data_IF_822007984146
#
_entry.id   IF_822007984146
#
_cell.length_a   1.000
_cell.length_b   1.000
_cell.length_c   1.000
_cell.angle_alpha   90.00
_cell.angle_beta   90.00
_cell.angle_gamma   90.00
#
_symmetry.space_group_name_H-M   'P 1'
#
loop_
_entity.id
_entity.type
_entity.pdbx_description
1 polymer ?
#
# COMPACT_ATOMS: atom_id res chain seq x y z
N UNK A 1 49.57 -10.34 32.97
CA UNK A 1 47.58 -9.83 32.65
C UNK A 1 47.88 -9.12 31.21
N UNK A 2 47.83 -9.71 30.35
CA UNK A 2 47.57 -9.11 29.06
C UNK A 2 46.16 -8.96 28.42
N UNK A 3 45.45 -7.42 28.38
CA UNK A 3 44.62 -7.05 27.75
C UNK A 3 43.55 -8.21 26.87
N UNK A 4 41.83 -8.34 27.23
CA UNK A 4 41.08 -8.62 26.73
C UNK A 4 40.47 -7.85 26.51
N UNK A 5 40.28 -6.80 26.73
CA UNK A 5 39.22 -5.41 26.75
C UNK A 5 38.66 -4.55 25.12
N UNK A 6 39.17 -5.18 24.14
CA UNK A 6 39.31 -4.36 22.45
C UNK A 6 38.32 -5.26 21.62
N UNK A 7 37.64 -6.36 22.13
CA UNK A 7 36.51 -7.28 21.20
C UNK A 7 35.01 -7.65 21.50
N UNK A 8 34.59 -6.13 21.98
CA UNK A 8 33.19 -6.22 22.01
C UNK A 8 32.53 -5.03 21.19
N UNK A 9 32.77 -3.89 20.80
CA UNK A 9 32.46 -3.12 19.95
C UNK A 9 31.91 -2.89 18.59
N UNK A 10 32.02 -3.88 18.08
CA UNK A 10 31.98 -4.60 16.69
C UNK A 10 30.74 -4.87 16.32
N UNK A 11 29.97 -5.93 17.57
CA UNK A 11 28.95 -6.37 17.34
C UNK A 11 27.56 -5.34 17.25
N UNK A 12 27.39 -4.18 17.95
CA UNK A 12 26.55 -3.07 18.16
C UNK A 12 26.50 -2.57 16.84
N UNK A 13 27.35 -2.52 15.76
CA UNK A 13 27.18 -1.75 14.53
C UNK A 13 25.79 -2.29 13.37
N UNK A 14 25.58 -3.86 13.72
CA UNK A 14 24.99 -4.99 13.00
C UNK A 14 23.91 -4.71 12.83
N UNK A 15 22.97 -4.58 14.23
CA UNK A 15 21.72 -4.77 14.36
C UNK A 15 20.71 -3.33 14.04
N UNK A 16 21.41 -1.70 13.67
CA UNK A 16 20.96 -0.71 13.36
C UNK A 16 20.37 -0.41 12.05
N UNK A 17 20.68 -2.01 10.93
CA UNK A 17 20.01 -1.32 9.73
C UNK A 17 18.96 -2.12 9.06
N UNK A 18 18.22 -2.64 10.10
CA UNK A 18 16.83 -2.89 9.94
C UNK A 18 15.46 -3.07 10.45
N UNK A 19 16.10 -2.13 11.92
CA UNK A 19 15.08 -0.59 12.04
C UNK A 19 14.91 -0.11 11.62
N UNK A 20 16.22 1.07 10.59
CA UNK A 20 15.47 2.02 9.69
C UNK A 20 14.48 1.18 8.76
N UNK A 21 14.60 0.08 7.77
CA UNK A 21 13.74 -0.48 6.90
C UNK A 21 12.15 -0.41 7.37
N UNK A 22 12.11 -0.75 8.82
CA UNK A 22 11.03 -1.03 9.24
C UNK A 22 10.15 0.43 9.52
N UNK A 23 10.62 1.07 9.86
CA UNK A 23 10.86 2.64 10.60
C UNK A 23 10.13 3.48 8.95
N UNK A 24 10.59 3.08 7.81
CA UNK A 24 10.39 3.60 6.81
C UNK A 24 9.10 3.41 6.38
N UNK A 25 9.08 2.38 6.37
CA UNK A 25 7.59 1.44 5.82
C UNK A 25 6.28 1.59 6.69
N UNK A 26 6.34 2.00 8.06
CA UNK A 26 5.35 2.48 9.27
C UNK A 26 5.33 3.63 8.90
N UNK A 27 6.19 4.57 8.25
CA UNK A 27 5.97 5.97 7.95
C UNK A 27 4.92 6.34 6.86
N UNK A 28 5.47 5.44 5.90
CA UNK A 28 5.04 5.49 4.71
C UNK A 28 3.27 5.58 4.64
N UNK A 29 3.28 4.11 6.02
CA UNK A 29 1.87 3.37 5.97
C UNK A 29 0.60 4.61 6.56
N UNK A 30 1.14 5.22 7.45
CA UNK A 30 1.22 6.40 8.29
C UNK A 30 0.48 7.56 7.26
N UNK A 31 1.56 8.13 6.44
CA UNK A 31 1.20 8.87 5.34
C UNK A 31 0.18 8.16 4.12
N UNK A 32 -0.12 6.95 3.98
CA UNK A 32 -1.07 6.91 3.44
C UNK A 32 -2.85 6.46 3.80
N UNK A 33 -2.76 6.33 5.17
CA UNK A 33 -3.69 6.38 6.14
C UNK A 33 -4.80 7.44 5.49
N UNK A 34 -6.06 7.59 5.38
CA UNK A 34 -7.09 8.07 4.88
C UNK A 34 -7.99 7.59 3.52
N UNK A 35 -8.72 8.42 3.35
CA UNK A 35 -9.89 8.34 2.10
C UNK A 35 -9.11 9.05 0.99
N UNK A 36 -8.76 8.74 -0.30
CA UNK A 36 -8.61 9.34 -1.12
C UNK A 36 -9.37 8.85 -2.20
N UNK A 37 -9.63 10.49 -2.93
CA UNK A 37 -10.05 10.35 -4.33
C UNK A 37 -10.19 9.55 -5.60
N UNK A 38 -10.21 8.62 -6.40
CA UNK A 38 -9.41 8.93 -7.50
C UNK A 38 -9.87 9.68 -8.87
N UNK A 39 -8.48 10.91 -8.77
CA UNK A 39 -8.98 11.92 -10.08
C UNK A 39 -8.54 11.43 -11.38
N UNK A 40 -7.78 10.27 -11.73
CA UNK A 40 -7.74 9.85 -12.90
C UNK A 40 -7.02 8.53 -12.94
N UNK A 41 -7.69 7.62 -14.11
CA UNK A 41 -6.64 6.11 -14.24
C UNK A 41 -6.30 6.34 -15.91
N UNK A 42 -5.08 5.54 -16.27
CA UNK A 42 -4.34 5.61 -17.59
C UNK A 42 -4.28 4.60 -17.55
N UNK A 43 -4.80 3.53 -18.91
CA UNK A 43 -4.83 1.72 -19.09
C UNK A 43 -3.86 2.31 -20.55
N UNK A 44 -2.70 1.50 -20.92
CA UNK A 44 -1.96 1.28 -21.83
C UNK A 44 -2.22 1.50 -23.03
N UNK A 45 -3.78 1.52 -23.53
CA UNK A 45 -3.95 1.82 -24.94
C UNK A 45 -4.88 3.51 -24.83
N UNK A 46 -5.10 4.05 -23.92
CA UNK A 46 -5.54 5.44 -23.78
C UNK A 46 -7.23 5.24 -23.40
N UNK A 47 -7.68 3.76 -23.29
CA UNK A 47 -9.14 4.07 -23.05
C UNK A 47 -9.50 3.56 -21.63
N UNK A 48 -10.06 4.41 -21.14
CA UNK A 48 -10.28 4.40 -19.46
C UNK A 48 -12.00 3.75 -19.52
N UNK A 49 -12.44 2.42 -19.18
CA UNK A 49 -14.00 2.17 -18.80
C UNK A 49 -14.30 2.62 -17.31
N UNK A 50 -14.69 4.00 -17.53
CA UNK A 50 -15.12 4.49 -16.52
C UNK A 50 -16.35 3.72 -15.99
N UNK A 51 -17.21 2.77 -16.26
CA UNK A 51 -18.43 2.32 -15.85
C UNK A 51 -17.78 1.52 -14.83
N UNK A 52 -16.86 0.52 -14.19
CA UNK A 52 -16.45 -0.06 -13.30
C UNK A 52 -15.04 0.23 -12.65
N UNK A 53 -15.33 1.39 -12.53
CA UNK A 53 -13.74 2.11 -11.99
C UNK A 53 -14.06 2.67 -10.38
N UNK A 54 -14.11 2.30 -9.69
CA UNK A 54 -13.19 2.81 -8.15
C UNK A 54 -13.69 4.03 -8.25
N UNK A 55 -14.06 4.80 -7.48
CA UNK A 55 -14.54 6.38 -7.17
C UNK A 55 -13.46 6.46 -6.27
N UNK A 56 -13.17 5.36 -4.89
CA UNK A 56 -12.59 6.09 -3.80
C UNK A 56 -12.13 4.66 -3.39
N UNK A 57 -10.62 5.15 -2.30
CA UNK A 57 -10.06 4.29 -1.98
C UNK A 57 -10.04 4.36 -0.55
N UNK A 58 -10.25 3.73 0.55
CA UNK A 58 -9.96 4.46 1.94
C UNK A 58 -8.96 3.24 2.53
N UNK A 59 -7.93 3.82 2.74
CA UNK A 59 -6.52 2.88 3.24
C UNK A 59 -6.76 3.04 4.71
N UNK A 60 -6.54 2.07 5.57
CA UNK A 60 -6.76 2.19 7.05
C UNK A 60 -5.40 2.04 7.61
N UNK A 61 -4.76 2.38 8.41
CA UNK A 61 -3.44 2.27 8.86
C UNK A 61 -3.30 0.92 9.94
N UNK A 62 -2.42 -0.14 9.68
CA UNK A 62 -2.52 -1.08 10.67
C UNK A 62 -1.76 -1.13 12.23
N UNK A 63 -2.96 -2.16 12.58
CA UNK A 63 -2.61 -1.81 14.01
C UNK A 63 -1.14 -2.56 14.08
N UNK A 64 0.09 -1.77 14.69
CA UNK A 64 1.58 -2.08 14.54
C UNK A 64 1.89 -3.94 15.00
N UNK A 65 1.28 -4.34 15.26
CA UNK A 65 1.75 -6.28 15.22
C UNK A 65 1.35 -6.97 14.58
N UNK A 66 0.31 -6.81 13.24
CA UNK A 66 -0.01 -7.94 12.41
C UNK A 66 0.30 -6.71 11.26
N UNK A 67 0.81 -6.90 10.33
CA UNK A 67 1.31 -6.25 9.31
C UNK A 67 0.75 -5.67 7.90
N UNK A 68 -0.77 -6.41 8.43
CA UNK A 68 -1.55 -6.53 7.39
C UNK A 68 -2.84 -5.53 7.31
N UNK A 69 -2.84 -4.12 6.92
CA UNK A 69 -3.70 -3.30 6.82
C UNK A 69 -4.66 -3.50 6.06
N UNK A 70 -5.79 -2.76 6.28
CA UNK A 70 -7.32 -3.11 6.03
C UNK A 70 -7.40 -1.77 5.42
N UNK A 71 -8.14 -1.47 4.08
CA UNK A 71 -8.75 -0.93 2.53
C UNK A 71 -10.04 -1.51 2.08
N UNK A 72 -10.80 -0.04 2.23
CA UNK A 72 -11.91 -0.50 1.21
C UNK A 72 -11.98 0.65 -0.83
N UNK A 73 -12.45 -0.30 -1.61
CA UNK A 73 -12.90 0.31 -2.59
C UNK A 73 -14.11 1.08 -2.60
N UNK A 74 -14.54 1.62 -3.39
CA UNK A 74 -15.95 2.24 -2.94
C UNK A 74 -16.34 2.59 -4.67
N UNK A 75 -17.13 1.45 -5.00
CA UNK A 75 -17.57 1.72 -6.22
C UNK A 75 -18.40 3.35 -6.41
N UNK A 76 -18.31 3.55 -7.91
CA UNK A 76 -19.22 5.11 -8.23
C UNK A 76 -20.87 4.36 -8.09
N UNK A 77 -21.70 3.49 -7.63
CA UNK A 77 -22.80 2.50 -7.29
C UNK A 77 -23.24 2.63 -5.32
N UNK A 78 -21.52 3.01 -5.05
CA UNK A 78 -21.71 3.18 -3.41
C UNK A 78 -21.19 1.71 -3.07
N UNK A 79 -21.07 0.79 -4.16
CA UNK A 79 -20.62 -0.96 -3.40
C UNK A 79 -19.15 -0.78 -2.60
N UNK A 80 -19.21 -1.80 -1.25
CA UNK A 80 -17.91 -1.44 -0.43
C UNK A 80 -17.21 -2.68 -1.05
N UNK A 81 -15.64 -2.79 -1.11
CA UNK A 81 -14.70 -3.98 -1.34
C UNK A 81 -13.72 -4.03 -0.44
N UNK A 82 -13.53 -5.12 0.89
CA UNK A 82 -12.71 -4.51 1.62
C UNK A 82 -11.80 -5.62 0.89
N UNK A 83 -10.38 -5.07 1.49
CA UNK A 83 -9.05 -5.81 0.86
C UNK A 83 -7.97 -5.49 1.72
N UNK A 84 -7.05 -6.41 1.96
CA UNK A 84 -5.68 -6.11 2.92
C UNK A 84 -4.48 -5.12 1.91
N UNK A 85 -3.55 -4.46 2.47
CA UNK A 85 -2.94 -4.13 2.10
C UNK A 85 -0.99 -3.82 3.05
N UNK A 86 -0.29 -3.76 2.36
CA UNK A 86 0.75 -3.70 2.71
C UNK A 86 1.59 -2.66 2.13
N UNK A 87 3.06 -2.22 2.79
CA UNK A 87 4.38 -1.55 2.10
C UNK A 87 5.12 -1.87 2.39
N UNK A 88 6.28 -1.94 1.40
CA UNK A 88 7.52 -2.95 1.46
C UNK A 88 8.82 -2.10 0.32
N UNK A 89 9.60 -2.32 0.56
CA UNK A 89 10.87 -2.09 -0.46
C UNK A 89 10.93 -0.57 -0.01
N UNK A 90 11.74 -0.03 1.72
CA UNK A 90 11.53 1.02 2.32
C UNK A 90 10.38 2.40 1.51
N UNK A 91 8.86 1.64 1.41
CA UNK A 91 7.74 2.47 1.11
C UNK A 91 7.90 2.66 -0.56
N UNK A 92 8.44 2.11 -1.25
CA UNK A 92 8.47 1.80 -2.44
C UNK A 92 7.32 1.58 -3.47
N UNK A 93 6.73 0.43 -2.40
CA UNK A 93 5.89 -0.64 -2.98
C UNK A 93 4.61 -0.58 -2.07
N UNK A 94 3.27 -0.68 -2.91
CA UNK A 94 2.34 -1.38 -2.14
C UNK A 94 1.37 -2.09 -2.91
N UNK A 95 0.81 -3.08 -1.86
CA UNK A 95 0.89 -4.49 -2.26
C UNK A 95 -1.10 -4.79 -1.73
N UNK A 96 -1.82 -4.36 -2.61
CA UNK A 96 -3.17 -4.32 -2.36
C UNK A 96 -3.75 -6.31 -2.75
N UNK A 97 -4.00 -6.86 -1.59
CA UNK A 97 -4.65 -8.15 -2.05
C UNK A 97 -6.19 -8.05 -1.65
N UNK A 98 -7.02 -8.59 -2.08
CA UNK A 98 -7.81 -9.68 -1.58
C UNK A 98 -8.06 -10.13 0.01
N UNK A 99 -9.26 -10.22 1.03
CA UNK A 99 -8.99 -11.25 1.89
C UNK A 99 -9.66 -12.19 0.64
N UNK A 100 -9.15 -13.37 0.70
CA UNK A 100 -9.55 -14.81 0.28
C UNK A 100 -9.67 -15.40 1.69
N UNK A 101 -10.87 -15.13 1.84
CA UNK A 101 -11.43 -15.79 2.50
C UNK A 101 -12.67 -16.26 2.12
N UNK A 102 -13.27 -17.34 2.34
CA UNK A 102 -14.40 -18.23 1.96
C UNK A 102 -15.82 -17.80 2.27
N UNK A 103 -15.79 -16.43 3.10
CA UNK A 103 -17.01 -16.55 3.59
C UNK A 103 -18.11 -15.27 2.99
N UNK A 104 -17.11 -14.38 2.21
CA UNK A 104 -18.10 -13.18 1.62
C UNK A 104 -18.04 -13.27 -0.01
N UNK A 105 -18.88 -14.07 -0.67
CA UNK A 105 -19.61 -14.21 -1.67
C UNK A 105 -19.44 -12.72 -2.43
N UNK A 106 -19.33 -12.23 -3.56
CA UNK A 106 -19.57 -11.12 -3.98
C UNK A 106 -18.72 -9.95 -3.55
N UNK A 107 -17.08 -10.12 -3.96
CA UNK A 107 -16.14 -9.18 -4.54
C UNK A 107 -17.11 -8.91 -5.60
N UNK A 108 -17.43 -8.02 -6.19
CA UNK A 108 -18.06 -7.31 -7.74
C UNK A 108 -16.75 -7.68 -8.40
N UNK A 109 -16.76 -8.94 -9.44
CA UNK A 109 -15.78 -9.26 -10.41
C UNK A 109 -15.04 -8.14 -10.95
N UNK A 110 -15.37 -6.81 -10.57
CA UNK A 110 -15.16 -5.73 -11.33
C UNK A 110 -14.21 -5.40 -10.78
N UNK A 111 -13.46 -5.22 -9.63
CA UNK A 111 -12.57 -5.04 -8.80
C UNK A 111 -10.93 -5.94 -8.68
N UNK A 112 -11.20 -6.94 -9.36
CA UNK A 112 -10.30 -7.97 -8.86
C UNK A 112 -9.06 -7.74 -9.75
N UNK A 113 -9.29 -6.45 -10.47
CA UNK A 113 -8.30 -5.79 -11.78
C UNK A 113 -7.22 -5.33 -11.10
N UNK A 114 -7.92 -4.74 -9.75
CA UNK A 114 -7.26 -3.52 -9.23
C UNK A 114 -6.21 -3.88 -7.97
N UNK A 115 -6.37 -5.76 -7.72
CA UNK A 115 -5.67 -6.63 -6.78
C UNK A 115 -4.14 -6.52 -7.22
N UNK A 116 -3.48 -6.16 -6.49
CA UNK A 116 -1.77 -6.53 -7.13
C UNK A 116 -0.30 -5.34 -6.23
N UNK A 117 0.77 -5.47 -6.88
CA UNK A 117 1.65 -5.10 -6.47
C UNK A 117 1.73 -3.51 -7.68
N UNK A 118 1.99 -2.16 -6.86
CA UNK A 118 2.11 -1.02 -7.12
C UNK A 118 3.19 0.00 -6.34
N UNK A 119 4.00 0.31 -7.69
CA UNK A 119 5.10 1.13 -7.24
C UNK A 119 4.15 2.33 -7.09
N UNK A 120 4.69 2.95 -5.69
CA UNK A 120 4.49 4.33 -5.31
C UNK A 120 5.08 5.63 -6.12
N UNK A 121 4.65 5.93 -7.23
CA UNK A 121 5.33 7.15 -7.73
C UNK A 121 5.46 8.24 -7.68
N UNK A 122 4.79 8.51 -6.55
CA UNK A 122 4.09 9.54 -5.84
C UNK A 122 3.34 10.06 -4.55
N UNK A 123 3.95 10.42 -3.69
CA UNK A 123 2.91 10.63 -1.88
C UNK A 123 3.10 11.94 -1.54
N UNK A 124 2.79 13.06 -1.16
CA UNK A 124 2.45 14.32 -0.50
C UNK A 124 1.47 14.35 -0.06
N UNK A 125 1.01 15.36 0.76
CA UNK A 125 -0.25 15.91 1.93
C UNK A 125 -1.28 15.25 1.02
N UNK A 126 -1.64 15.66 -0.01
CA UNK A 126 -2.75 15.39 -0.99
C UNK A 126 -2.75 14.65 -1.75
N UNK A 127 -1.75 14.29 -2.28
CA UNK A 127 -1.60 13.61 -3.71
C UNK A 127 -1.24 12.30 -3.72
N UNK A 128 -1.20 11.40 -4.31
CA UNK A 128 -1.30 9.91 -4.55
C UNK A 128 -0.83 9.98 -6.25
N UNK A 129 -0.15 8.82 -6.19
CA UNK A 129 0.26 8.33 -7.58
C UNK A 129 0.88 6.62 -7.69
N UNK A 130 0.00 5.81 -8.23
CA UNK A 130 0.73 4.61 -8.20
C UNK A 130 0.22 3.86 -9.41
N UNK A 131 1.95 2.98 -10.18
CA UNK A 131 1.32 2.30 -11.00
C UNK A 131 1.62 1.27 -10.64
N UNK A 132 1.07 0.30 -11.93
CA UNK A 132 1.12 -1.26 -12.14
C UNK A 132 0.94 -1.73 -13.37
N UNK A 133 1.85 -2.15 -14.12
CA UNK A 133 2.25 -2.37 -15.51
C UNK A 133 2.16 -1.25 -16.30
N UNK A 134 0.98 -1.56 -17.26
CA UNK A 134 0.46 -0.04 -18.17
C UNK A 134 -0.83 0.39 -17.31
N UNK A 135 -1.24 0.67 -15.93
CA UNK A 135 -1.81 1.25 -15.45
C UNK A 135 -1.50 1.90 -14.33
N UNK A 136 -1.88 3.50 -14.33
CA UNK A 136 -1.12 4.87 -13.50
C UNK A 136 -2.79 5.10 -13.00
N UNK A 137 -2.75 5.35 -11.75
CA UNK A 137 -3.99 6.05 -10.72
C UNK A 137 -3.38 6.88 -10.39
N UNK A 138 -3.98 8.12 -10.27
CA UNK A 138 -4.15 9.53 -9.51
C UNK A 138 -5.04 9.76 -8.16
N UNK A 139 -4.84 10.11 -6.92
CA UNK A 139 -5.65 10.19 -6.27
C UNK A 139 -5.55 11.31 -5.71
N UNK A 140 -6.46 12.09 -4.91
CA UNK A 140 -6.17 13.33 -4.14
C UNK A 140 -7.07 12.71 -2.96
N UNK A 141 -6.17 13.29 -1.78
CA UNK A 141 -6.96 13.09 -0.54
C UNK A 141 -8.15 14.44 -0.66
#
# INVERSE_FOLDING_TARGET
>A
MKSVIKSLFAIFLLSITFSACQKKNNDMAKSLDGQWEITKITKGNGVVDESSMPEKISLISCNVRKEDCSGVWVSKKGDLNNFFWTISEKGELLTIMTEDSQVFNQASSDLAEYKGIYVIVEIRDNKMVINRDNITMEFKK
#
